data_IF_497786049413
#
_entry.id   IF_497786049413
#
_cell.length_a   1.000
_cell.length_b   1.000
_cell.length_c   1.000
_cell.angle_alpha   90.00
_cell.angle_beta   90.00
_cell.angle_gamma   90.00
#
_symmetry.space_group_name_H-M   'P 1'
#
loop_
_entity.id
_entity.type
_entity.pdbx_description
1 polymer ?
#
# COMPACT_ATOMS: atom_id res chain seq x y z
N UNK A 1 -23.65 -11.13 3.78
CA UNK A 1 -22.66 -12.00 3.99
C UNK A 1 -21.46 -11.31 4.59
N UNK A 2 -20.92 -11.54 5.37
CA UNK A 2 -19.63 -10.84 5.97
C UNK A 2 -18.83 -10.77 5.09
N UNK A 3 -17.70 -10.14 4.18
CA UNK A 3 -16.66 -9.89 3.41
C UNK A 3 -15.27 -10.92 3.89
N UNK A 4 -15.39 -11.21 5.19
CA UNK A 4 -14.59 -12.47 5.87
C UNK A 4 -15.19 -13.67 5.15
N UNK A 5 -16.81 -14.04 4.86
CA UNK A 5 -17.08 -15.08 4.46
C UNK A 5 -16.62 -16.05 3.08
N UNK A 6 -16.12 -14.97 2.23
CA UNK A 6 -15.38 -15.30 1.27
C UNK A 6 -13.50 -15.68 1.10
N UNK A 7 -13.10 -15.85 2.37
CA UNK A 7 -11.79 -16.20 2.96
C UNK A 7 -11.92 -17.69 3.37
N UNK A 8 -11.24 -18.71 2.25
CA UNK A 8 -10.95 -19.54 3.06
C UNK A 8 -9.41 -19.88 3.95
N UNK A 9 -9.94 -20.13 5.04
CA UNK A 9 -9.11 -19.95 6.33
C UNK A 9 -8.10 -20.94 6.37
N UNK A 10 -6.72 -20.98 5.05
CA UNK A 10 -5.55 -21.76 4.90
C UNK A 10 -4.81 -20.86 5.11
N UNK A 11 -3.41 -21.34 4.75
CA UNK A 11 -2.66 -21.22 4.75
C UNK A 11 -1.28 -21.19 3.77
N UNK A 12 -1.76 -20.89 2.61
CA UNK A 12 -0.68 -21.49 1.33
C UNK A 12 0.60 -21.01 1.30
N UNK A 13 1.50 -21.98 0.47
CA UNK A 13 2.93 -21.63 0.01
C UNK A 13 2.38 -21.08 -1.46
N UNK A 14 3.52 -20.56 -1.61
CA UNK A 14 3.97 -20.20 -3.23
C UNK A 14 3.63 -21.23 -4.49
N UNK A 15 3.88 -22.54 -3.87
CA UNK A 15 3.87 -23.76 -4.54
C UNK A 15 2.15 -24.18 -4.86
N UNK A 16 1.21 -23.60 -4.02
CA UNK A 16 -0.12 -23.80 -4.21
C UNK A 16 -0.95 -23.71 -5.42
N UNK A 17 -1.50 -24.94 -6.06
CA UNK A 17 -1.97 -24.77 -7.39
C UNK A 17 -3.34 -24.40 -7.29
N UNK A 18 -3.71 -23.82 -8.16
CA UNK A 18 -5.70 -23.27 -8.38
C UNK A 18 -5.76 -22.92 -9.92
N UNK A 19 -6.97 -23.17 -10.15
CA UNK A 19 -7.28 -22.94 -11.50
C UNK A 19 -8.26 -21.72 -11.38
N UNK A 20 -7.86 -20.78 -12.51
CA UNK A 20 -8.32 -19.34 -12.64
C UNK A 20 -8.12 -18.40 -13.84
N UNK A 21 -8.66 -18.03 -14.15
CA UNK A 21 -9.12 -17.00 -15.65
C UNK A 21 -10.21 -15.51 -15.47
N UNK A 22 -9.70 -15.10 -15.32
CA UNK A 22 -10.40 -13.41 -15.73
C UNK A 22 -10.16 -12.88 -17.41
N UNK A 23 -11.77 -12.55 -17.98
CA UNK A 23 -11.86 -11.89 -18.74
C UNK A 23 -12.91 -11.87 -19.77
N UNK A 24 -13.13 -11.09 -20.56
CA UNK A 24 -14.30 -10.05 -20.66
C UNK A 24 -15.34 -11.14 -21.35
N UNK A 25 -15.23 -12.30 -21.78
CA UNK A 25 -16.35 -13.50 -21.72
C UNK A 25 -16.73 -13.83 -20.83
N UNK A 26 -16.37 -13.59 -19.47
CA UNK A 26 -16.75 -14.81 -18.07
C UNK A 26 -17.84 -14.08 -17.84
N UNK A 27 -18.83 -14.66 -17.34
CA UNK A 27 -20.06 -14.29 -16.61
C UNK A 27 -19.78 -13.15 -15.87
N UNK A 28 -19.25 -13.20 -14.99
CA UNK A 28 -18.74 -12.43 -13.99
C UNK A 28 -17.66 -11.00 -14.23
N UNK A 29 -17.95 -10.63 -15.58
CA UNK A 29 -17.07 -10.23 -15.73
C UNK A 29 -17.38 -8.55 -14.83
N UNK A 30 -16.16 -7.64 -14.45
CA UNK A 30 -16.41 -6.33 -13.53
C UNK A 30 -16.85 -7.00 -12.70
N UNK A 31 -17.75 -7.93 -12.50
CA UNK A 31 -18.45 -8.27 -10.99
C UNK A 31 -17.81 -7.59 -9.44
N UNK A 32 -16.22 -7.92 -9.60
CA UNK A 32 -15.68 -7.55 -8.20
C UNK A 32 -15.18 -6.42 -7.94
N UNK A 33 -15.18 -5.38 -9.12
CA UNK A 33 -15.29 -4.28 -9.15
C UNK A 33 -15.97 -3.34 -8.51
N UNK A 34 -16.68 -3.56 -7.74
CA UNK A 34 -17.82 -2.97 -6.72
C UNK A 34 -18.07 -3.30 -5.28
N UNK A 35 -18.25 -2.19 -4.18
CA UNK A 35 -18.46 -2.68 -3.15
C UNK A 35 -17.28 -3.08 -2.40
N UNK A 36 -16.11 -2.93 -2.56
CA UNK A 36 -14.72 -3.58 -2.51
C UNK A 36 -14.06 -2.13 -0.99
N UNK A 37 -13.43 -2.73 -0.09
CA UNK A 37 -12.50 -1.92 0.49
C UNK A 37 -10.72 -1.99 0.01
N UNK A 38 -10.51 -1.13 -0.84
CA UNK A 38 -9.00 -1.14 -1.04
C UNK A 38 -7.97 -0.23 -0.53
N UNK A 39 -7.34 -0.91 0.21
CA UNK A 39 -6.10 0.06 1.23
C UNK A 39 -5.17 -0.16 -0.25
N UNK A 40 -4.94 1.31 -0.39
CA UNK A 40 -3.85 1.51 -1.62
C UNK A 40 -2.36 1.57 -0.57
N UNK A 41 -1.12 1.31 -1.06
CA UNK A 41 0.11 1.07 -0.82
C UNK A 41 0.68 2.45 -1.23
N UNK A 42 1.21 2.82 -1.23
CA UNK A 42 2.86 3.84 -1.29
C UNK A 42 2.86 3.88 -2.94
N UNK A 43 2.97 2.91 -3.76
CA UNK A 43 3.28 2.23 -5.24
C UNK A 43 2.01 2.61 -5.56
N UNK A 44 0.79 1.95 -4.96
CA UNK A 44 -0.48 2.25 -6.04
C UNK A 44 -0.61 3.65 -6.24
N UNK A 45 -0.39 4.40 -5.78
CA UNK A 45 -0.94 5.93 -5.51
C UNK A 45 0.32 6.39 -6.53
N UNK A 46 1.39 6.26 -6.53
CA UNK A 46 2.39 6.81 -7.93
C UNK A 46 1.97 6.32 -8.93
N UNK A 47 1.78 5.01 -9.35
CA UNK A 47 1.60 4.17 -10.30
C UNK A 47 0.27 5.26 -11.17
N UNK A 48 -1.09 5.24 -9.77
CA UNK A 48 -2.34 6.07 -10.47
C UNK A 48 -2.61 7.19 -10.47
N UNK A 49 -1.64 7.89 -10.12
CA UNK A 49 -1.93 9.59 -10.20
C UNK A 49 -0.96 9.58 -11.47
N UNK A 50 0.34 8.91 -11.79
CA UNK A 50 1.15 9.11 -13.23
C UNK A 50 -0.07 8.57 -14.14
N UNK A 51 -0.76 7.31 -13.94
CA UNK A 51 -1.68 6.87 -15.03
C UNK A 51 -2.56 8.12 -15.46
N UNK A 52 -2.88 8.45 -14.36
CA UNK A 52 -4.35 9.60 -14.67
C UNK A 52 -3.65 11.28 -14.98
N UNK A 53 -2.50 11.25 -14.86
CA UNK A 53 -1.89 12.70 -15.41
C UNK A 53 -1.88 13.72 -14.50
N UNK A 54 -2.04 13.12 -12.98
CA UNK A 54 -2.80 13.93 -11.68
C UNK A 54 -1.62 13.66 -10.91
N UNK A 55 -1.58 15.40 -9.96
CA UNK A 55 -0.27 15.64 -9.24
C UNK A 55 -0.78 14.44 -7.59
N UNK A 56 -0.08 13.97 -6.75
CA UNK A 56 -0.97 13.56 -5.68
C UNK A 56 -2.20 13.94 -4.33
N UNK A 57 -1.67 15.52 -4.64
CA UNK A 57 -2.60 15.78 -4.05
C UNK A 57 -4.17 15.67 -4.75
N UNK A 58 -4.38 15.83 -6.04
CA UNK A 58 -5.71 15.85 -6.87
C UNK A 58 -5.83 14.12 -6.77
N UNK A 59 -5.09 13.13 -6.98
CA UNK A 59 -5.44 11.83 -6.82
C UNK A 59 -5.83 11.33 -5.28
N UNK A 60 -5.32 11.68 -4.28
CA UNK A 60 -5.84 11.78 -3.11
C UNK A 60 -7.17 12.18 -2.70
N UNK A 61 -7.32 13.20 -3.15
CA UNK A 61 -8.74 14.28 -3.04
C UNK A 61 -9.99 13.75 -3.73
N UNK A 62 -9.82 13.47 -4.96
CA UNK A 62 -10.95 13.05 -6.01
C UNK A 62 -11.03 11.34 -5.96
N UNK A 63 -10.01 10.36 -5.50
CA UNK A 63 -10.06 9.27 -5.78
C UNK A 63 -9.79 8.09 -4.40
N UNK A 64 -9.72 9.09 -3.58
CA UNK A 64 -9.28 8.54 -1.70
C UNK A 64 -10.04 8.92 -1.14
N UNK A 65 -10.33 8.27 0.28
CA UNK A 65 -10.72 8.66 1.74
C UNK A 65 -9.56 8.47 2.73
N UNK A 66 -8.92 8.86 3.52
CA UNK A 66 -8.54 8.78 4.76
C UNK A 66 -9.71 7.50 6.00
N UNK A 67 -8.64 6.56 5.96
CA UNK A 67 -9.35 5.86 7.29
C UNK A 67 -8.44 5.72 8.31
N UNK A 68 -8.42 6.19 9.74
CA UNK A 68 -8.04 5.94 10.81
C UNK A 68 -8.16 4.81 11.23
N UNK A 69 -6.93 3.71 11.58
CA UNK A 69 -7.05 2.13 11.58
C UNK A 69 -7.00 2.36 13.15
N UNK A 70 -7.95 1.63 13.94
CA UNK A 70 -8.29 1.78 15.80
C UNK A 70 -7.10 1.02 16.02
N UNK A 71 -6.24 0.27 15.44
CA UNK A 71 -5.22 -0.53 16.50
C UNK A 71 -4.57 0.20 16.19
N UNK A 72 -3.67 1.18 15.24
CA UNK A 72 -2.57 1.80 15.52
C UNK A 72 -2.40 3.05 15.15
N UNK A 73 -4.13 3.69 15.02
CA UNK A 73 -4.41 4.93 15.03
C UNK A 73 -3.43 5.56 13.66
N UNK A 74 -3.03 4.57 12.54
CA UNK A 74 -2.55 4.77 11.50
C UNK A 74 -3.82 5.52 10.12
N UNK A 75 -3.03 7.03 9.88
CA UNK A 75 -4.45 6.99 8.60
C UNK A 75 -3.62 6.36 7.03
N UNK A 76 -4.97 5.49 6.66
CA UNK A 76 -4.37 4.26 5.59
C UNK A 76 -5.47 5.59 4.38
N UNK A 77 -4.93 5.56 2.90
CA UNK A 77 -5.61 5.38 2.06
C UNK A 77 -6.43 4.91 1.36
N UNK A 78 -7.80 4.78 1.32
CA UNK A 78 -8.58 3.89 0.55
C UNK A 78 -9.08 4.40 -0.48
N UNK A 79 -9.11 3.35 -1.54
CA UNK A 79 -9.77 3.56 -2.85
C UNK A 79 -11.47 4.41 -2.28
N UNK A 80 -11.44 5.34 -2.83
CA UNK A 80 -13.05 5.80 -2.70
C UNK A 80 -14.10 4.87 -3.76
N UNK A 81 -14.74 4.17 -3.64
CA UNK A 81 -15.80 3.77 -4.90
C UNK A 81 -17.01 4.82 -5.14
N UNK A 82 -18.08 4.67 -6.32
CA UNK A 82 -18.53 5.57 -6.62
C UNK A 82 -19.80 5.88 -5.92
N UNK A 83 -20.45 7.03 -5.90
CA UNK A 83 -21.31 6.98 -5.18
C UNK A 83 -22.91 6.62 -5.99
N UNK A 84 -22.90 5.00 -6.10
CA UNK A 84 -24.23 4.54 -7.11
C UNK A 84 -24.61 3.55 -5.94
N UNK A 85 -25.54 2.54 -6.45
CA UNK A 85 -26.14 1.87 -5.88
C UNK A 85 -25.06 0.64 -5.33
N UNK A 86 -24.25 0.32 -6.47
CA UNK A 86 -23.23 -0.96 -6.36
C UNK A 86 -22.62 -0.65 -6.21
N UNK A 87 -22.15 0.78 -5.96
CA UNK A 87 -20.45 1.30 -5.06
C UNK A 87 -19.68 0.72 -6.06
N UNK A 88 -19.59 1.00 -7.70
CA UNK A 88 -18.23 0.62 -8.38
C UNK A 88 -17.24 1.39 -8.02
N UNK A 89 -16.05 0.60 -8.48
CA UNK A 89 -14.95 0.83 -8.73
C UNK A 89 -15.00 1.95 -9.47
N UNK A 90 -14.89 3.17 -9.58
CA UNK A 90 -14.44 4.51 -9.90
C UNK A 90 -13.52 4.23 -11.81
N UNK A 91 -12.90 3.27 -11.61
CA UNK A 91 -11.88 2.77 -12.76
C UNK A 91 -12.97 1.63 -13.55
N UNK A 92 -13.66 1.37 -13.12
CA UNK A 92 -13.89 0.47 -14.09
C UNK A 92 -15.48 0.46 -14.90
N UNK A 93 -15.61 0.48 -16.28
CA UNK A 93 -16.03 0.19 -17.70
C UNK A 93 -16.87 -1.03 -17.95
N UNK A 94 -18.16 -1.12 -18.58
CA UNK A 94 -18.57 -2.16 -19.21
C UNK A 94 -17.29 -2.91 -19.86
N UNK A 95 -16.27 -2.30 -20.62
CA UNK A 95 -14.97 -2.82 -21.31
C UNK A 95 -13.97 -3.26 -20.21
N UNK A 96 -14.43 -2.83 -19.16
CA UNK A 96 -12.75 -3.32 -18.28
C UNK A 96 -13.07 -1.96 -17.64
N UNK A 97 -11.37 -2.55 -16.42
CA UNK A 97 -10.77 -1.79 -16.05
C UNK A 97 -9.74 -0.17 -17.23
N UNK A 98 -9.76 0.39 -16.74
CA UNK A 98 -9.64 1.81 -17.27
C UNK A 98 -7.91 1.84 -17.10
N UNK A 99 -7.50 1.52 -15.74
CA UNK A 99 -6.26 1.53 -15.30
C UNK A 99 -5.48 0.34 -15.10
N UNK A 100 -6.04 -0.85 -15.86
CA UNK A 100 -5.73 -2.13 -15.83
C UNK A 100 -4.31 -2.64 -15.32
N UNK A 101 -3.52 -2.14 -16.09
CA UNK A 101 -2.10 -2.31 -16.22
C UNK A 101 -1.29 -1.33 -15.32
N UNK A 102 -2.27 -0.56 -14.37
CA UNK A 102 -1.66 0.20 -13.42
C UNK A 102 -2.41 0.02 -11.86
N UNK A 103 -3.36 -1.45 -11.82
CA UNK A 103 -4.46 -1.30 -10.59
C UNK A 103 -3.64 -1.98 -9.81
N UNK A 104 -4.22 -1.47 -8.17
CA UNK A 104 -3.43 -1.37 -7.45
C UNK A 104 -3.39 -2.90 -7.05
N UNK A 105 -2.46 -2.86 -6.22
CA UNK A 105 -1.62 -4.24 -5.43
C UNK A 105 -2.73 -5.55 -5.07
N UNK A 106 -3.35 -5.47 -4.62
CA UNK A 106 -5.03 -5.78 -3.82
C UNK A 106 -5.67 -6.52 -4.92
N UNK A 107 -6.20 -5.54 -6.16
CA UNK A 107 -6.68 -5.84 -7.20
C UNK A 107 -5.68 -6.95 -8.15
N UNK A 108 -4.46 -6.67 -8.10
CA UNK A 108 -3.04 -7.87 -8.96
C UNK A 108 -3.37 -9.17 -8.29
N UNK A 109 -3.34 -8.79 -6.84
CA UNK A 109 -3.45 -10.35 -5.97
C UNK A 109 -4.92 -10.95 -6.63
N UNK A 110 -5.65 -10.41 -6.55
CA UNK A 110 -7.29 -11.21 -6.73
C UNK A 110 -7.16 -12.55 -7.41
N UNK A 111 -7.29 -13.67 -7.74
CA UNK A 111 -8.48 -14.27 -6.26
C UNK A 111 -7.29 -14.75 -5.31
N UNK A 112 -5.86 -14.73 -4.92
CA UNK A 112 -4.96 -14.80 -3.79
C UNK A 112 -5.02 -13.26 -3.36
N UNK A 113 -5.34 -13.77 -1.98
CA UNK A 113 -4.90 -13.13 -0.60
C UNK A 113 -3.46 -13.11 -0.27
N UNK A 114 -2.96 -12.27 0.18
CA UNK A 114 -1.90 -12.21 0.70
C UNK A 114 -1.92 -11.56 2.06
N UNK A 115 -1.38 -12.14 2.99
CA UNK A 115 -1.08 -11.71 4.78
C UNK A 115 0.01 -11.68 4.90
N UNK A 116 0.10 -11.04 5.75
CA UNK A 116 1.46 -10.91 7.09
C UNK A 116 1.47 -10.87 7.85
N UNK A 117 2.00 -11.74 8.65
CA UNK A 117 2.07 -11.79 10.21
C UNK A 117 3.59 -11.76 10.90
N UNK A 118 3.88 -11.00 12.12
CA UNK A 118 4.95 -10.67 12.40
C UNK A 118 5.48 -11.97 13.90
N UNK A 119 6.01 -13.15 13.65
CA UNK A 119 6.40 -13.78 14.56
C UNK A 119 7.32 -13.35 15.15
N UNK A 120 7.10 -13.56 16.99
CA UNK A 120 8.30 -13.24 17.66
C UNK A 120 9.52 -14.51 17.32
N UNK A 121 10.85 -14.29 17.01
CA UNK A 121 11.82 -14.74 16.82
C UNK A 121 12.82 -15.06 17.75
N UNK A 122 12.92 -15.12 18.80
CA UNK A 122 13.96 -15.80 19.95
C UNK A 122 15.01 -14.25 20.04
N UNK A 123 16.18 -14.63 19.71
CA UNK A 123 17.46 -13.49 19.64
C UNK A 123 17.53 -12.33 18.48
N UNK A 124 16.83 -12.85 17.51
CA UNK A 124 17.20 -11.88 16.23
C UNK A 124 16.18 -11.30 16.12
N UNK A 125 15.11 -11.19 16.80
CA UNK A 125 13.86 -9.97 16.91
C UNK A 125 12.73 -10.67 16.12
N UNK A 126 11.68 -10.16 15.40
CA UNK A 126 10.63 -10.24 15.00
C UNK A 126 10.63 -11.05 13.43
N UNK A 127 10.22 -11.84 12.84
CA UNK A 127 10.19 -12.48 11.60
C UNK A 127 8.73 -12.17 11.05
N UNK A 128 8.75 -11.51 9.79
CA UNK A 128 7.50 -11.53 9.52
C UNK A 128 8.01 -12.26 8.01
N UNK A 129 6.11 -13.29 8.61
CA UNK A 129 6.05 -14.49 8.00
C UNK A 129 4.74 -13.72 7.27
N UNK A 130 4.70 -14.17 5.64
CA UNK A 130 4.01 -13.90 4.17
C UNK A 130 3.47 -15.55 4.20
N UNK A 131 1.85 -15.24 4.29
CA UNK A 131 1.11 -16.24 3.87
C UNK A 131 0.04 -16.21 2.38
N UNK A 132 -0.47 -16.91 2.23
CA UNK A 132 -1.55 -16.60 1.16
C UNK A 132 -2.36 -17.73 1.46
N UNK A 133 -4.10 -16.87 0.66
CA UNK A 133 -5.47 -18.04 1.24
C UNK A 133 -5.57 -17.28 -0.36
N UNK A 134 -7.18 -18.01 -0.47
CA UNK A 134 -7.49 -18.19 -1.46
C UNK A 134 -9.14 -16.90 -1.22
N UNK A 135 -9.37 -15.97 -2.12
CA UNK A 135 -10.85 -15.17 -2.08
C UNK A 135 -11.96 -15.91 -3.09
N UNK A 136 -12.61 -16.88 -2.50
CA UNK A 136 -13.90 -17.79 -3.44
C UNK A 136 -14.75 -16.79 -3.14
N UNK A 137 -15.41 -16.27 -4.13
CA UNK A 137 -16.48 -15.31 -3.70
C UNK A 137 -17.47 -16.06 -4.52
N UNK A 138 -19.17 -16.28 -4.06
CA UNK A 138 -19.67 -17.02 -4.70
C UNK A 138 -20.33 -16.35 -6.27
N UNK A 139 -19.92 -14.60 -6.56
CA UNK A 139 -19.89 -14.38 -7.77
C UNK A 139 -19.05 -14.83 -8.56
N UNK A 140 -18.06 -15.23 -8.41
CA UNK A 140 -16.74 -15.27 -9.33
C UNK A 140 -16.73 -16.52 -9.84
N UNK A 141 -17.07 -16.64 -11.20
CA UNK A 141 -16.62 -17.59 -12.15
C UNK A 141 -15.04 -17.99 -12.64
N UNK A 142 -14.51 -16.85 -12.42
CA UNK A 142 -12.72 -17.68 -12.48
C UNK A 142 -12.11 -18.84 -12.51
N UNK A 143 -12.69 -19.31 -11.11
CA UNK A 143 -12.28 -21.02 -10.22
C UNK A 143 -12.58 -21.46 -11.25
N UNK A 144 -13.98 -21.65 -12.17
CA UNK A 144 -14.52 -22.59 -13.18
C UNK A 144 -13.57 -22.72 -14.48
N UNK A 145 -12.35 -21.87 -15.13
CA UNK A 145 -11.61 -21.86 -15.82
C UNK A 145 -10.74 -22.50 -15.62
N UNK A 146 -10.47 -23.82 -17.21
CA UNK A 146 -9.13 -24.17 -16.97
C UNK A 146 -7.82 -23.73 -16.71
N UNK A 147 -7.54 -23.04 -16.88
CA UNK A 147 -5.69 -22.04 -16.75
C UNK A 147 -5.29 -22.64 -15.80
N UNK A 148 -4.71 -23.31 -15.43
CA UNK A 148 -3.97 -24.00 -13.82
C UNK A 148 -3.10 -22.71 -14.02
N UNK A 149 -2.99 -22.56 -12.74
CA UNK A 149 -1.83 -21.57 -11.76
C UNK A 149 -0.78 -22.39 -10.35
N UNK A 150 0.61 -21.62 -10.50
CA UNK A 150 0.88 -21.80 -8.61
C UNK A 150 0.67 -20.50 -8.47
N UNK A 151 0.91 -20.08 -7.20
CA UNK A 151 0.32 -18.64 -6.58
C UNK A 151 1.94 -17.84 -7.29
N UNK A 152 3.27 -18.62 -7.38
CA UNK A 152 4.34 -18.46 -7.52
C UNK A 152 4.09 -17.49 -9.18
N UNK A 153 3.72 -18.48 -9.94
CA UNK A 153 3.28 -17.78 -11.43
C UNK A 153 2.15 -17.13 -11.73
N UNK A 154 1.60 -17.17 -10.51
CA UNK A 154 0.23 -16.12 -10.79
C UNK A 154 1.05 -14.97 -10.59
N UNK A 155 1.70 -14.26 -9.29
CA UNK A 155 1.60 -13.41 -8.97
C UNK A 155 3.33 -12.46 -10.22
N UNK A 156 3.86 -13.68 -10.53
CA UNK A 156 4.52 -13.49 -12.17
C UNK A 156 3.56 -12.87 -13.16
N UNK A 157 2.66 -13.33 -13.48
CA UNK A 157 1.59 -13.01 -14.69
C UNK A 157 1.31 -11.64 -14.19
N UNK A 158 0.79 -11.38 -12.96
CA UNK A 158 0.33 -10.31 -12.41
C UNK A 158 0.90 -9.43 -11.98
N UNK A 159 2.00 -9.20 -11.96
CA UNK A 159 3.34 -8.80 -12.10
C UNK A 159 3.59 -8.12 -10.61
N UNK A 160 2.85 -8.65 -9.40
CA UNK A 160 2.87 -8.00 -8.22
C UNK A 160 3.79 -8.26 -7.56
N UNK A 161 5.09 -9.29 -7.75
CA UNK A 161 6.59 -9.02 -7.23
C UNK A 161 6.98 -7.97 -7.19
N UNK A 162 6.62 -6.95 -8.17
CA UNK A 162 7.68 -5.80 -8.26
C UNK A 162 6.78 -4.67 -7.26
N UNK A 163 5.45 -4.74 -6.93
CA UNK A 163 5.11 -3.79 -5.84
C UNK A 163 5.30 -4.34 -4.73
N UNK A 164 5.12 -5.70 -4.59
CA UNK A 164 5.88 -6.14 -3.16
C UNK A 164 7.11 -5.30 -2.97
N UNK A 165 7.92 -5.33 -3.88
CA UNK A 165 9.11 -5.27 -3.80
C UNK A 165 9.96 -3.85 -3.63
N UNK A 166 9.13 -2.73 -3.95
CA UNK A 166 8.83 -0.77 -3.74
C UNK A 166 8.17 -1.18 -2.14
N UNK A 167 7.23 -1.88 -1.87
CA UNK A 167 6.62 -1.72 -0.49
C UNK A 167 6.95 -2.44 0.91
N UNK A 168 8.07 -3.51 0.31
CA UNK A 168 8.35 -4.38 1.43
C UNK A 168 9.09 -3.63 3.10
N UNK A 169 9.48 -2.24 2.77
CA UNK A 169 9.85 -1.43 3.88
C UNK A 169 8.65 -1.09 4.36
N UNK A 170 7.45 -0.62 3.82
CA UNK A 170 6.02 0.13 4.06
C UNK A 170 5.47 -0.76 4.76
N UNK A 171 5.17 -2.29 4.28
CA UNK A 171 4.52 -2.91 4.75
C UNK A 171 4.22 -3.17 6.21
N UNK A 172 5.59 -3.79 7.15
CA UNK A 172 5.66 -3.94 8.26
C UNK A 172 5.05 -2.64 8.93
N UNK A 173 4.97 -1.27 8.59
CA UNK A 173 4.55 0.00 9.39
C UNK A 173 3.07 -0.73 9.63
N UNK A 174 2.13 -1.35 8.63
CA UNK A 174 0.61 -1.06 8.73
C UNK A 174 0.50 -2.40 10.62
N UNK A 175 1.57 -2.99 9.92
CA UNK A 175 1.62 -4.43 11.75
C UNK A 175 1.63 -3.40 13.17
N UNK A 176 1.92 -2.19 13.01
CA UNK A 176 2.37 -1.45 14.45
C UNK A 176 1.06 -1.75 15.03
N UNK A 177 0.33 -1.97 16.28
CA UNK A 177 -0.24 -1.76 17.28
C UNK A 177 0.09 -0.59 18.23
N UNK A 178 -1.41 0.36 18.48
CA UNK A 178 -1.16 1.05 20.36
C UNK A 178 -1.00 0.29 21.18
N UNK A 179 0.29 0.60 21.83
CA UNK A 179 0.70 -0.22 22.68
C UNK A 179 0.95 0.99 24.57
N UNK A 180 0.58 0.62 25.73
CA UNK A 180 1.08 1.47 26.36
C UNK A 180 2.65 1.80 26.12
N UNK A 181 3.80 0.72 26.24
CA UNK A 181 5.10 1.37 25.60
C UNK A 181 4.74 2.03 24.10
N UNK A 182 4.20 1.75 23.22
CA UNK A 182 3.77 2.68 21.97
C UNK A 182 2.64 3.09 21.67
N UNK A 183 2.24 4.66 22.33
CA UNK A 183 1.00 5.33 22.84
C UNK A 183 0.17 5.70 20.96
N UNK A 184 -0.72 5.70 21.18
CA UNK A 184 -1.88 6.49 19.86
C UNK A 184 -0.97 7.75 19.19
N UNK A 185 -0.84 7.36 17.91
CA UNK A 185 -0.18 8.79 16.75
C UNK A 185 -0.71 10.10 17.38
N UNK A 186 0.12 10.93 17.76
CA UNK A 186 -0.91 12.07 18.35
C UNK A 186 -1.33 12.74 16.06
N UNK A 187 -2.14 13.26 16.20
CA UNK A 187 -3.05 14.17 15.02
C UNK A 187 -1.62 14.85 13.96
N UNK A 188 -0.47 14.78 14.20
CA UNK A 188 0.66 16.19 13.67
C UNK A 188 1.65 14.65 13.00
N UNK A 189 1.86 13.70 13.98
CA UNK A 189 2.63 12.24 13.03
C UNK A 189 1.75 11.56 11.99
N UNK A 190 0.11 11.49 12.11
CA UNK A 190 -0.94 10.94 11.43
C UNK A 190 -0.19 12.27 10.06
N UNK A 191 -0.65 13.15 10.23
CA UNK A 191 -0.38 13.76 8.72
C UNK A 191 0.77 14.05 8.04
N UNK A 192 1.96 13.68 9.09
CA UNK A 192 3.36 13.19 8.40
C UNK A 192 3.36 11.92 7.78
N UNK A 193 2.95 11.22 8.50
CA UNK A 193 2.83 9.15 7.94
C UNK A 193 1.90 8.96 6.67
N UNK A 194 0.56 10.34 6.75
CA UNK A 194 0.17 9.54 5.20
C UNK A 194 1.26 11.01 4.42
N UNK A 195 1.60 12.00 4.74
CA UNK A 195 2.41 12.96 3.80
C UNK A 195 3.56 11.91 3.28
N UNK A 196 4.32 11.15 3.79
CA UNK A 196 5.53 10.41 3.44
C UNK A 196 4.89 9.23 2.98
N UNK A 197 3.99 8.63 3.30
CA UNK A 197 3.23 7.40 2.49
C UNK A 197 2.92 7.47 0.96
N UNK A 198 1.81 9.00 1.23
CA UNK A 198 0.77 8.79 0.29
C UNK A 198 1.15 9.96 -1.06
N UNK A 199 0.87 11.29 -0.06
CA UNK A 199 0.82 12.54 -0.62
C UNK A 199 2.67 12.73 -1.09
N UNK A 200 3.03 11.90 -1.94
CA UNK A 200 5.03 12.35 -2.36
C UNK A 200 5.17 13.49 -2.97
N UNK A 201 4.08 14.21 -3.61
CA UNK A 201 4.54 15.09 -3.72
C UNK A 201 4.74 16.38 -3.51
N UNK A 202 3.76 16.80 -2.04
CA UNK A 202 3.85 17.52 -1.13
C UNK A 202 5.11 17.21 -0.22
N UNK A 203 5.58 16.14 0.05
CA UNK A 203 6.88 15.21 0.59
C UNK A 203 7.83 15.60 0.28
N UNK A 204 8.18 15.68 -1.03
CA UNK A 204 9.39 16.10 -2.14
C UNK A 204 9.22 17.64 -1.46
N UNK A 205 8.13 18.20 -1.74
CA UNK A 205 8.26 19.84 -1.41
C UNK A 205 8.54 20.19 0.10
N UNK A 206 8.19 19.10 1.40
CA UNK A 206 8.81 19.37 2.58
C UNK A 206 9.96 18.78 2.40
N UNK A 207 11.15 18.32 2.00
CA UNK A 207 12.29 18.22 2.05
C UNK A 207 12.98 19.46 1.22
N UNK A 208 12.43 19.67 0.18
CA UNK A 208 13.27 20.62 -0.90
C UNK A 208 12.95 21.86 -0.57
N UNK A 209 11.72 22.16 0.09
CA UNK A 209 11.12 23.75 0.05
C UNK A 209 11.45 24.09 1.81
N UNK A 210 11.56 23.48 2.23
CA UNK A 210 11.56 23.57 3.64
C UNK A 210 13.04 23.61 4.49
N UNK A 211 13.31 23.97 5.36
CA UNK A 211 14.45 23.52 6.53
C UNK A 211 14.90 22.03 6.77
N UNK A 212 14.12 20.85 6.42
CA UNK A 212 14.31 19.62 6.48
C UNK A 212 15.78 19.44 5.88
N UNK A 213 16.46 19.75 5.08
CA UNK A 213 18.04 19.38 4.43
C UNK A 213 18.73 20.34 5.21
N UNK A 214 18.39 20.83 6.48
CA UNK A 214 19.28 21.74 6.92
C UNK A 214 19.20 21.05 8.47
N UNK A 215 18.30 20.44 8.13
CA UNK A 215 18.12 19.80 9.94
C UNK A 215 18.97 18.59 9.90
N UNK A 216 18.09 17.66 9.15
CA UNK A 216 18.61 16.13 8.59
C UNK A 216 20.27 16.02 7.84
N UNK A 217 21.02 15.24 8.24
CA UNK A 217 22.27 14.59 7.64
C UNK A 217 22.04 13.47 6.93
N UNK A 218 21.85 13.63 5.70
CA UNK A 218 21.34 12.88 4.23
C UNK A 218 22.42 13.15 3.62
N UNK A 219 23.19 12.24 3.15
CA UNK A 219 23.89 12.62 2.03
C UNK A 219 23.58 12.89 0.64
N UNK A 220 24.06 13.29 -0.24
CA UNK A 220 24.39 13.91 -1.78
C UNK A 220 23.48 12.93 -2.63
N UNK A 221 24.07 11.61 -2.59
CA UNK A 221 23.33 10.91 -3.98
C UNK A 221 22.24 10.86 -3.23
N UNK A 222 21.45 10.33 -2.23
CA UNK A 222 19.97 9.88 -1.31
C UNK A 222 19.38 11.61 -2.09
N UNK A 223 19.82 12.56 -1.61
CA UNK A 223 19.19 13.83 -2.20
C UNK A 223 18.56 14.09 -3.29
N UNK A 224 19.69 13.34 -4.57
CA UNK A 224 19.59 13.47 -5.68
C UNK A 224 18.76 12.69 -6.49
N UNK A 225 18.56 11.28 -5.88
CA UNK A 225 17.94 10.45 -6.02
C UNK A 225 16.17 10.85 -5.84
N UNK A 226 16.36 11.03 -4.91
CA UNK A 226 14.62 11.09 -4.25
C UNK A 226 14.31 12.81 -4.35
N UNK A 227 14.73 13.24 -5.32
CA UNK A 227 14.57 15.29 -6.17
C UNK A 227 13.22 14.18 -7.48
N UNK A 228 13.72 13.10 -7.83
CA UNK A 228 13.31 12.68 -9.12
C UNK A 228 12.61 11.65 -9.13
N UNK A 229 13.04 10.75 -8.30
CA UNK A 229 12.43 9.08 -7.98
C UNK A 229 11.61 9.10 -7.20
N UNK A 230 10.50 8.62 -7.81
CA UNK A 230 9.48 8.24 -6.74
C UNK A 230 9.41 6.99 -5.98
N UNK A 231 9.90 6.27 -6.47
CA UNK A 231 10.27 4.63 -5.70
C UNK A 231 11.68 5.21 -4.70
N UNK A 232 12.86 5.69 -5.27
CA UNK A 232 13.55 6.23 -4.07
C UNK A 232 12.80 7.70 -3.29
N UNK A 233 12.04 7.86 -2.88
CA UNK A 233 11.00 8.87 -2.02
C UNK A 233 10.55 7.87 -1.29
N UNK A 234 10.05 6.97 -1.35
CA UNK A 234 8.82 5.64 -1.00
C UNK A 234 9.90 5.42 -0.10
N UNK A 235 10.96 4.82 -0.53
CA UNK A 235 12.10 4.53 0.36
C UNK A 235 12.79 4.97 1.59
N UNK A 236 12.83 6.58 0.94
CA UNK A 236 12.88 7.60 2.11
C UNK A 236 11.84 7.93 2.80
N UNK A 237 10.35 7.92 2.25
CA UNK A 237 9.18 7.91 3.08
C UNK A 237 9.46 7.29 4.74
N UNK A 238 9.50 5.46 3.99
CA UNK A 238 9.51 5.02 5.36
C UNK A 238 10.65 5.35 6.26
N UNK A 239 11.95 5.68 5.96
CA UNK A 239 12.94 5.80 6.57
C UNK A 239 12.40 7.45 7.80
N UNK A 240 11.72 8.07 7.17
CA UNK A 240 11.16 9.39 8.14
C UNK A 240 10.27 9.11 8.78
N UNK A 241 9.49 7.88 8.61
CA UNK A 241 8.17 7.21 9.31
C UNK A 241 8.89 7.01 10.24
N UNK A 242 9.24 5.56 10.25
CA UNK A 242 10.01 5.20 11.16
C UNK A 242 10.80 6.11 12.32
N UNK A 243 11.42 7.17 11.54
CA UNK A 243 12.14 8.08 12.83
C UNK A 243 11.05 8.92 13.56
N UNK A 244 9.47 9.51 12.68
CA UNK A 244 9.03 10.53 13.51
C UNK A 244 8.16 9.99 14.21
N UNK A 245 8.16 8.59 14.37
CA UNK A 245 7.33 7.29 14.66
C UNK A 245 8.32 6.86 16.19
N UNK A 246 9.23 7.23 16.18
CA UNK A 246 10.55 6.53 17.27
C UNK A 246 10.52 5.03 17.17
N UNK A 247 10.18 4.62 16.24
CA UNK A 247 10.39 3.21 15.98
C UNK A 247 12.26 2.60 15.65
N UNK A 248 12.82 3.72 14.80
CA UNK A 248 14.05 3.47 14.76
C UNK A 248 14.83 4.29 14.61
N UNK A 249 15.98 4.47 14.84
CA UNK A 249 17.00 5.82 14.85
C UNK A 249 17.42 5.83 13.35
N UNK A 250 16.48 5.99 12.55
CA UNK A 250 16.94 5.74 11.16
C UNK A 250 17.45 7.09 10.09
N UNK A 251 16.94 8.11 10.70
CA UNK A 251 17.38 9.46 10.51
C UNK A 251 18.89 10.05 11.51
N UNK A 252 19.52 10.99 11.05
CA UNK A 252 20.57 11.75 11.85
C UNK A 252 19.96 13.49 11.71
N UNK A 253 20.77 13.52 13.25
CA UNK A 253 20.44 14.90 13.08
C UNK A 253 21.17 16.09 12.96
N UNK A 254 22.02 16.72 11.75
CA UNK A 254 22.71 17.71 11.60
C UNK A 254 23.31 18.38 13.42
N UNK A 255 25.04 18.77 13.33
CA UNK A 255 25.41 18.88 14.94
C UNK A 255 24.36 20.14 15.36
N UNK A 256 24.00 21.06 14.38
CA UNK A 256 23.88 22.57 14.21
C UNK A 256 22.28 22.81 14.57
N UNK A 257 21.61 21.60 13.88
CA UNK A 257 19.92 21.24 13.82
C UNK A 257 19.48 21.87 14.71
N UNK A 258 19.52 22.09 16.06
CA UNK A 258 18.85 22.96 16.83
C UNK A 258 18.21 24.53 16.71
N UNK A 259 19.11 24.85 15.57
CA UNK A 259 19.32 26.67 15.09
C UNK A 259 18.09 26.45 14.37
N UNK A 260 17.18 25.74 13.82
CA UNK A 260 15.85 25.82 12.73
C UNK A 260 14.77 24.82 13.52
N UNK A 261 14.94 24.83 14.65
CA UNK A 261 13.91 24.38 15.46
C UNK A 261 12.36 25.65 15.76
N UNK A 262 11.67 25.48 14.79
CA UNK A 262 10.56 26.40 14.96
C UNK A 262 10.11 26.46 16.03
N UNK A 263 10.16 27.44 17.44
CA UNK A 263 9.38 26.84 18.80
C UNK A 263 7.59 26.53 18.83
#
# INVERSE_FOLDING_TARGET
MSKMDAVVPTKLSLDAKFKFRCHKGIKCFTSCCSNIEILLTPYDVVRLKKRLGMSSDDFLGMYTYMKIDENSSHPFAILKMSDNDERTCPFVTDEGCTVYTDRPANCRYYPVGQGTIKKESGKDGPILEEFYFFINEPHCYGFHEKKEWTIASWREDQEVDHYDRVNRDWKPLQLRKNLPSSPELDPKKQIQFYMASYNLDKFRDYIFESDFLNVFDIDEETVEKIRTDDIELIQFGVKYIKFIMMLEQSLTLKKDADKYKKN
#
